data_IF_425946979804
#
_entry.id   IF_425946979804
#
_cell.length_a   1.000
_cell.length_b   1.000
_cell.length_c   1.000
_cell.angle_alpha   90.00
_cell.angle_beta   90.00
_cell.angle_gamma   90.00
#
_symmetry.space_group_name_H-M   'P 1'
#
loop_
_entity.id
_entity.type
_entity.pdbx_description
1 polymer ?
#
# COMPACT_ATOMS: atom_id res chain seq x y z
N UNK A 1 8.92 0.54 -5.70
CA UNK A 1 10.11 0.77 -4.46
C UNK A 1 9.79 1.90 -3.84
N UNK A 2 9.55 1.83 -2.57
CA UNK A 2 10.44 3.47 -1.28
C UNK A 2 10.76 2.71 -0.08
N UNK A 3 11.80 2.31 0.29
CA UNK A 3 12.48 2.02 1.64
C UNK A 3 12.04 3.27 2.21
N UNK A 4 12.40 2.46 3.39
CA UNK A 4 12.23 3.76 5.01
C UNK A 4 13.33 4.22 4.92
N UNK A 5 14.00 4.94 4.29
CA UNK A 5 15.31 5.65 4.58
C UNK A 5 15.11 6.71 5.45
N UNK A 6 15.36 6.36 6.88
CA UNK A 6 15.54 7.32 8.05
C UNK A 6 17.01 7.17 8.21
N UNK A 7 17.19 8.60 8.19
CA UNK A 7 18.89 8.83 8.29
C UNK A 7 19.74 8.02 9.79
N UNK A 8 20.79 7.93 9.52
CA UNK A 8 21.57 7.69 10.61
C UNK A 8 21.30 8.25 11.91
N UNK A 9 21.23 7.23 12.91
CA UNK A 9 20.53 8.20 14.09
C UNK A 9 21.59 8.64 15.00
N UNK A 10 21.17 9.90 14.66
CA UNK A 10 21.90 11.24 15.74
C UNK A 10 21.12 11.20 17.19
N UNK A 11 22.26 11.51 17.94
CA UNK A 11 22.21 11.66 19.22
C UNK A 11 22.05 13.26 19.38
N UNK A 12 21.10 13.81 20.35
CA UNK A 12 21.10 15.25 20.82
C UNK A 12 21.17 15.39 22.33
N UNK A 13 21.30 15.69 22.75
CA UNK A 13 21.67 16.24 24.19
C UNK A 13 20.83 17.04 24.70
N UNK A 14 19.96 16.83 25.85
CA UNK A 14 18.73 17.54 25.87
C UNK A 14 19.30 18.17 27.22
N UNK A 15 19.68 20.05 27.12
CA UNK A 15 20.16 20.56 28.21
C UNK A 15 18.96 21.35 28.65
N UNK A 16 18.01 21.89 27.62
CA UNK A 16 17.14 22.96 27.94
C UNK A 16 16.11 22.62 27.32
N UNK A 17 14.79 23.62 27.30
CA UNK A 17 13.47 23.55 26.53
C UNK A 17 14.05 24.22 25.39
N UNK A 18 13.73 23.45 24.04
CA UNK A 18 14.10 23.54 22.64
C UNK A 18 13.10 23.66 21.62
N UNK A 19 12.84 24.17 20.72
CA UNK A 19 12.40 23.90 19.62
C UNK A 19 13.15 23.15 18.39
N UNK A 20 12.77 21.80 18.05
CA UNK A 20 12.97 21.31 17.14
C UNK A 20 12.06 21.51 15.66
N UNK A 21 12.82 22.43 14.66
CA UNK A 21 12.23 22.51 13.50
C UNK A 21 12.44 21.26 12.16
N UNK A 22 11.57 20.71 11.22
CA UNK A 22 12.08 19.83 10.34
C UNK A 22 11.71 20.73 9.35
N UNK A 23 12.44 20.75 8.25
CA UNK A 23 12.42 21.51 7.32
C UNK A 23 12.63 20.88 5.94
N UNK A 24 11.97 21.29 4.54
CA UNK A 24 12.72 21.12 3.39
C UNK A 24 13.75 22.13 2.83
N UNK A 25 14.54 21.18 2.53
CA UNK A 25 15.46 22.40 1.87
C UNK A 25 15.03 22.86 0.41
N UNK A 26 15.29 24.11 -0.12
CA UNK A 26 14.69 25.19 -0.75
C UNK A 26 14.99 24.37 -2.51
N UNK A 27 15.67 23.66 -2.41
CA UNK A 27 16.39 22.80 -3.54
C UNK A 27 15.76 22.09 -3.89
N UNK A 28 15.12 21.07 -2.86
CA UNK A 28 14.48 19.27 -2.69
C UNK A 28 13.35 20.06 -3.14
N UNK A 29 13.03 19.25 -4.55
CA UNK A 29 11.27 19.41 -5.44
C UNK A 29 10.34 18.80 -4.53
N UNK A 30 8.94 19.07 -4.35
CA UNK A 30 7.99 18.87 -3.78
C UNK A 30 7.83 17.97 -4.14
N UNK A 31 7.86 17.01 -5.21
CA UNK A 31 7.62 15.51 -5.86
C UNK A 31 8.36 14.46 -4.89
N UNK A 32 9.33 14.92 -3.98
CA UNK A 32 9.81 13.85 -3.14
C UNK A 32 8.55 13.63 -2.19
N UNK A 33 8.33 14.88 -1.38
CA UNK A 33 7.24 14.72 -0.64
C UNK A 33 6.26 13.74 -1.02
N UNK A 34 5.74 14.09 -1.90
CA UNK A 34 4.15 13.02 -2.37
C UNK A 34 4.86 11.69 -2.65
N UNK A 35 6.09 11.01 -2.56
CA UNK A 35 6.25 9.94 -2.15
C UNK A 35 6.86 9.21 -0.83
N UNK A 36 7.00 10.46 -0.32
CA UNK A 36 7.05 9.98 1.47
C UNK A 36 5.86 10.29 2.04
N UNK A 37 5.27 10.45 1.49
CA UNK A 37 3.86 10.70 2.40
C UNK A 37 3.44 9.05 3.12
N UNK A 38 3.86 8.24 2.96
CA UNK A 38 3.09 6.91 3.02
C UNK A 38 4.26 6.56 4.00
N UNK A 39 5.16 7.42 3.97
CA UNK A 39 6.36 7.09 5.31
C UNK A 39 6.70 7.79 6.19
N UNK A 40 6.88 7.61 7.60
CA UNK A 40 7.85 8.59 8.60
C UNK A 40 8.32 9.23 8.13
N UNK A 41 8.47 10.53 8.62
CA UNK A 41 9.02 11.22 8.19
C UNK A 41 10.18 12.27 9.17
N UNK A 42 10.10 11.47 10.46
CA UNK A 42 10.86 11.73 11.94
C UNK A 42 10.04 10.45 12.83
N UNK A 43 11.58 10.34 13.69
CA UNK A 43 11.28 9.25 14.59
C UNK A 43 12.36 9.25 15.59
N UNK A 44 12.02 9.66 16.55
CA UNK A 44 12.24 10.31 18.21
C UNK A 44 12.39 9.20 19.44
N UNK A 45 13.16 9.03 19.95
CA UNK A 45 13.37 7.77 21.12
C UNK A 45 13.75 8.39 22.09
N UNK A 46 13.81 8.48 23.06
CA UNK A 46 13.89 8.60 24.92
C UNK A 46 15.01 7.88 24.92
N UNK A 47 16.49 7.94 25.09
CA UNK A 47 17.34 7.85 25.42
C UNK A 47 18.19 8.00 27.18
N UNK A 48 18.78 7.46 27.87
CA UNK A 48 19.77 7.94 28.48
C UNK A 48 20.85 7.81 29.08
N UNK A 49 22.17 8.11 28.55
CA UNK A 49 23.16 8.20 28.72
C UNK A 49 23.72 7.50 30.23
N UNK A 50 24.93 6.94 30.37
CA UNK A 50 25.25 7.12 31.50
C UNK A 50 25.64 7.94 32.23
N UNK A 51 25.13 8.88 33.08
CA UNK A 51 25.81 10.05 33.74
C UNK A 51 25.38 11.36 33.24
N UNK A 52 24.45 11.29 31.67
CA UNK A 52 24.21 12.70 31.36
C UNK A 52 22.48 13.06 31.84
N UNK A 53 22.17 13.94 31.44
CA UNK A 53 20.94 14.32 31.15
C UNK A 53 20.03 13.64 29.95
N UNK A 54 18.81 14.06 29.79
CA UNK A 54 17.98 12.76 29.42
C UNK A 54 18.50 13.29 27.98
N UNK A 55 18.97 12.33 27.11
CA UNK A 55 18.99 12.23 25.24
C UNK A 55 18.10 11.87 24.39
N UNK A 56 18.08 12.24 23.44
CA UNK A 56 17.16 11.73 22.34
C UNK A 56 18.33 11.14 20.97
N UNK A 57 17.03 10.06 20.53
CA UNK A 57 17.95 9.68 19.39
C UNK A 57 16.88 10.44 18.51
N UNK A 58 17.15 10.73 17.38
CA UNK A 58 16.61 11.28 16.19
C UNK A 58 17.17 10.97 14.59
N UNK A 59 15.69 10.45 14.37
CA UNK A 59 16.04 9.93 12.70
C UNK A 59 14.96 10.42 11.81
N UNK A 60 15.19 11.19 10.89
CA UNK A 60 14.24 11.21 9.77
C UNK A 60 15.22 11.63 8.55
N UNK A 61 13.90 12.02 7.56
CA UNK A 61 14.60 11.36 5.68
C UNK A 61 15.90 12.43 5.55
N UNK A 62 16.38 11.86 4.27
CA UNK A 62 17.80 11.97 4.16
C UNK A 62 17.98 13.32 3.46
N UNK A 63 16.45 13.69 2.50
CA UNK A 63 16.84 14.77 1.55
C UNK A 63 15.85 16.20 2.71
N UNK A 64 15.73 16.22 4.11
CA UNK A 64 15.53 16.88 4.81
C UNK A 64 16.31 17.54 6.08
N UNK A 65 15.99 19.13 6.17
CA UNK A 65 16.93 19.74 7.49
C UNK A 65 16.34 19.41 8.79
N UNK A 66 17.15 19.12 9.79
CA UNK A 66 16.85 19.66 11.52
C UNK A 66 17.19 20.95 11.98
N UNK A 67 16.76 21.77 12.33
CA UNK A 67 17.44 22.73 13.04
C UNK A 67 16.66 22.20 14.66
N UNK A 68 17.79 22.69 15.70
CA UNK A 68 17.64 22.67 17.15
C UNK A 68 17.65 24.59 17.33
N UNK A 69 16.54 24.99 17.82
CA UNK A 69 16.77 26.26 18.65
C UNK A 69 16.53 26.42 19.92
N UNK A 70 16.57 27.19 21.07
CA UNK A 70 16.10 27.23 22.31
C UNK A 70 15.08 28.02 21.98
N UNK A 71 13.96 27.58 23.37
CA UNK A 71 12.73 27.81 22.95
C UNK A 71 13.04 29.84 22.98
N UNK A 72 12.46 30.16 22.05
CA UNK A 72 12.49 31.39 21.90
C UNK A 72 10.96 32.18 22.68
N UNK A 73 11.01 33.49 23.15
CA UNK A 73 10.03 34.36 23.67
C UNK A 73 9.07 33.98 23.63
N UNK A 74 9.00 34.17 21.95
CA UNK A 74 7.08 34.34 20.92
C UNK A 74 6.36 33.41 21.09
N UNK A 75 4.83 33.52 21.53
CA UNK A 75 4.02 32.65 21.82
C UNK A 75 3.34 31.75 20.35
N UNK A 76 4.81 30.67 20.26
CA UNK A 76 3.94 29.51 19.50
C UNK A 76 2.66 28.80 19.96
N UNK A 77 1.62 28.44 19.60
CA UNK A 77 0.53 27.72 20.06
C UNK A 77 1.00 26.59 19.65
N UNK A 78 1.00 26.01 20.76
CA UNK A 78 0.98 24.29 20.30
C UNK A 78 0.24 23.57 20.64
N UNK A 79 -0.08 22.49 19.86
CA UNK A 79 -1.55 21.18 20.41
C UNK A 79 -0.65 20.38 21.30
N UNK A 80 -2.16 19.63 22.26
CA UNK A 80 -1.76 18.77 23.63
C UNK A 80 -0.68 18.39 23.61
N UNK A 81 0.49 17.98 24.41
CA UNK A 81 1.63 17.71 24.72
C UNK A 81 1.62 16.39 24.98
N UNK A 82 2.52 15.42 24.59
CA UNK A 82 2.66 14.12 24.55
C UNK A 82 4.15 14.03 25.38
N UNK A 83 3.78 13.02 26.33
CA UNK A 83 4.93 12.96 27.49
C UNK A 83 5.49 11.30 27.52
N UNK A 84 7.08 11.28 26.96
CA UNK A 84 7.75 9.95 26.58
C UNK A 84 8.58 9.69 27.97
N UNK A 85 8.87 8.80 28.44
CA UNK A 85 10.05 8.15 29.33
C UNK A 85 11.05 7.40 28.40
N UNK A 86 11.93 7.18 29.09
CA UNK A 86 12.97 6.03 28.11
C UNK A 86 12.33 5.23 27.58
N UNK A 87 13.23 4.68 26.51
CA UNK A 87 13.20 3.48 25.53
C UNK A 87 11.69 4.27 24.86
N UNK A 88 10.79 5.12 25.17
CA UNK A 88 9.52 5.48 24.87
C UNK A 88 9.85 6.38 23.61
N UNK A 89 9.23 6.72 22.31
CA UNK A 89 9.15 7.50 21.04
C UNK A 89 8.07 7.46 20.51
N UNK A 90 7.96 8.27 19.31
CA UNK A 90 7.38 9.17 18.89
C UNK A 90 7.76 8.68 16.86
N UNK A 91 6.80 8.98 15.94
CA UNK A 91 6.86 8.97 14.73
C UNK A 91 5.96 10.18 14.27
N UNK A 92 6.77 10.86 13.17
CA UNK A 92 5.94 12.31 13.08
C UNK A 92 5.23 11.38 11.31
N UNK A 93 3.82 11.98 10.99
CA UNK A 93 3.33 11.52 9.79
C UNK A 93 2.44 12.55 9.52
N UNK A 94 2.48 12.25 7.82
CA UNK A 94 1.58 13.10 7.45
C UNK A 94 -0.12 12.89 7.76
N UNK A 95 -1.08 14.05 8.33
CA UNK A 95 -2.22 13.16 8.68
C UNK A 95 -3.40 12.63 7.69
N UNK A 96 -3.80 11.67 7.67
CA UNK A 96 -4.31 11.18 6.62
C UNK A 96 -5.79 12.65 6.24
N UNK A 97 -5.41 11.80 4.76
CA UNK A 97 -6.99 13.13 3.98
C UNK A 97 -6.03 14.65 3.99
N UNK A 98 -4.50 14.81 3.61
CA UNK A 98 -4.00 16.28 3.84
C UNK A 98 -3.34 15.87 1.94
N UNK A 99 -3.40 16.68 1.05
CA UNK A 99 -2.96 16.62 -0.10
C UNK A 99 -1.15 16.56 0.12
N UNK A 100 -0.76 16.39 -0.88
CA UNK A 100 0.76 16.07 -0.94
C UNK A 100 1.41 18.00 -0.98
N UNK A 101 0.89 19.01 -1.64
CA UNK A 101 1.19 19.92 -1.86
C UNK A 101 1.17 21.10 -0.54
N UNK A 102 0.07 20.69 0.24
CA UNK A 102 -0.22 21.44 1.62
C UNK A 102 0.95 21.11 2.47
N UNK A 103 1.57 19.87 2.29
CA UNK A 103 2.53 18.87 2.89
C UNK A 103 4.04 19.71 2.99
N UNK A 104 4.26 19.34 1.92
CA UNK A 104 4.94 20.29 1.50
C UNK A 104 5.70 21.93 1.37
N UNK A 105 4.39 22.41 1.02
CA UNK A 105 4.59 24.03 1.51
C UNK A 105 4.31 24.56 3.37
N UNK A 106 3.94 23.53 4.16
CA UNK A 106 4.13 23.27 5.62
C UNK A 106 5.54 22.66 6.23
N UNK A 107 6.56 22.11 5.35
CA UNK A 107 7.53 21.46 5.29
C UNK A 107 8.57 22.33 5.12
N UNK A 108 8.74 23.42 3.83
CA UNK A 108 9.14 24.84 3.10
C UNK A 108 9.20 25.92 4.85
N UNK A 109 8.45 26.16 5.07
CA UNK A 109 8.11 26.72 5.90
C UNK A 109 8.93 25.98 7.40
N UNK A 110 8.87 25.30 7.49
CA UNK A 110 9.35 24.46 8.73
C UNK A 110 8.16 24.10 9.78
N UNK A 111 8.22 22.59 10.36
CA UNK A 111 7.35 22.03 10.87
C UNK A 111 8.00 21.63 12.53
N UNK A 112 7.64 22.60 13.65
CA UNK A 112 7.83 22.79 14.34
C UNK A 112 7.52 22.12 15.75
N UNK A 113 7.92 21.20 16.68
CA UNK A 113 7.57 21.07 17.98
C UNK A 113 8.65 21.39 19.41
N UNK A 114 7.61 21.68 20.05
CA UNK A 114 8.51 21.77 21.69
C UNK A 114 8.91 20.55 22.42
N UNK A 115 10.33 20.95 22.60
CA UNK A 115 11.13 20.02 23.59
C UNK A 115 11.00 20.29 24.96
N UNK A 116 10.14 19.99 26.08
CA UNK A 116 10.08 20.81 26.97
C UNK A 116 10.70 19.92 28.44
N UNK A 117 11.19 19.64 29.21
CA UNK A 117 12.07 18.64 30.00
C UNK A 117 11.57 19.29 31.40
N UNK A 118 10.11 18.51 31.60
CA UNK A 118 9.46 18.16 32.60
C UNK A 118 10.00 17.54 33.94
N UNK A 119 10.77 18.09 34.90
CA UNK A 119 10.85 17.64 35.85
C UNK A 119 9.31 17.41 36.25
N UNK A 120 8.74 16.40 37.07
CA UNK A 120 8.02 16.50 37.94
C UNK A 120 8.28 17.23 39.28
N UNK A 121 8.39 17.56 39.70
CA UNK A 121 8.10 18.39 41.07
C UNK A 121 6.88 18.19 41.72
N UNK A 122 7.14 16.52 42.06
CA UNK A 122 6.36 16.00 42.71
C UNK A 122 6.25 16.62 44.15
N UNK A 123 4.93 17.27 44.30
CA UNK A 123 4.48 17.59 45.64
C UNK A 123 4.89 16.18 47.03
N UNK A 124 5.69 16.57 47.75
CA UNK A 124 6.09 15.72 48.84
C UNK A 124 6.01 14.46 49.34
N UNK A 125 7.47 14.42 49.54
CA UNK A 125 7.62 12.69 49.62
C UNK A 125 7.78 11.29 48.84
N UNK A 126 7.96 11.95 47.61
CA UNK A 126 8.38 10.34 47.57
C UNK A 126 9.84 10.41 47.05
N UNK A 127 10.38 9.70 47.95
CA UNK A 127 11.48 9.13 47.70
C UNK A 127 11.40 7.95 46.92
N UNK A 128 11.83 7.87 45.93
CA UNK A 128 12.64 7.19 45.02
C UNK A 128 11.63 6.89 43.45
N UNK A 129 12.78 7.45 42.13
CA UNK A 129 12.59 7.52 40.95
C UNK A 129 12.94 8.63 40.16
N UNK A 130 13.80 8.19 39.43
CA UNK A 130 15.44 8.16 38.25
C UNK A 130 14.47 8.24 36.95
N UNK A 131 13.30 8.58 36.75
CA UNK A 131 12.35 8.85 35.71
C UNK A 131 12.06 10.32 35.25
N UNK A 132 13.13 11.23 34.56
CA UNK A 132 13.10 11.96 34.12
C UNK A 132 12.25 11.84 32.85
N UNK A 133 10.72 13.05 32.62
CA UNK A 133 9.95 12.66 31.64
C UNK A 133 10.71 14.21 30.78
N UNK A 134 9.96 13.39 29.26
CA UNK A 134 10.12 14.67 28.24
C UNK A 134 8.71 14.66 27.68
N UNK A 135 8.48 15.64 27.80
CA UNK A 135 7.73 16.09 27.11
C UNK A 135 7.41 17.15 25.66
N UNK A 136 7.02 16.72 24.95
CA UNK A 136 6.62 16.85 23.25
C UNK A 136 5.45 17.64 22.74
N UNK A 137 5.40 18.76 22.25
CA UNK A 137 4.22 19.45 21.58
C UNK A 137 3.85 20.31 20.22
N UNK A 138 3.41 19.18 19.28
CA UNK A 138 3.31 19.47 17.68
C UNK A 138 2.49 21.12 17.31
N UNK A 139 3.15 21.93 16.74
CA UNK A 139 2.54 22.84 16.45
C UNK A 139 1.03 23.31 16.20
N UNK A 140 0.07 24.16 16.49
CA UNK A 140 -0.89 23.97 16.43
C UNK A 140 -1.46 24.15 15.27
N UNK A 141 -2.85 23.61 14.51
CA UNK A 141 -3.15 23.08 13.61
C UNK A 141 -2.09 22.65 12.29
N UNK A 142 -1.03 21.61 12.36
CA UNK A 142 -0.23 21.22 11.50
C UNK A 142 -0.83 20.36 10.76
N UNK A 143 -0.69 20.08 9.51
CA UNK A 143 -0.80 18.87 9.15
C UNK A 143 -0.24 17.85 9.13
N UNK A 144 0.75 17.67 9.73
CA UNK A 144 1.37 16.23 10.77
C UNK A 144 0.85 15.87 11.68
N UNK A 145 1.00 14.58 11.81
CA UNK A 145 0.69 14.33 13.56
C UNK A 145 2.05 13.38 13.91
N UNK A 146 1.64 13.14 15.41
CA UNK A 146 2.64 12.71 16.19
C UNK A 146 2.23 11.35 16.56
N UNK A 147 2.68 10.46 16.25
CA UNK A 147 2.01 9.08 16.42
C UNK A 147 3.02 8.06 17.39
N UNK A 148 2.63 7.47 18.84
CA UNK A 148 3.29 7.09 19.78
C UNK A 148 3.97 5.96 18.99
N UNK A 149 4.91 5.47 19.25
CA UNK A 149 5.42 4.13 19.09
C UNK A 149 4.43 3.25 19.15
N UNK A 150 4.22 2.65 20.33
CA UNK A 150 3.24 1.81 20.98
C UNK A 150 2.26 2.18 20.36
N UNK A 151 1.38 2.71 19.51
CA UNK A 151 0.45 3.12 18.95
C UNK A 151 0.45 3.15 17.24
N UNK A 152 2.14 3.09 17.04
CA UNK A 152 1.78 2.76 15.48
C UNK A 152 2.23 1.48 14.84
N UNK A 153 1.04 1.21 14.31
CA UNK A 153 0.12 0.52 13.94
C UNK A 153 1.02 0.03 11.85
N UNK A 154 1.39 1.36 11.57
CA UNK A 154 1.51 1.76 10.55
C UNK A 154 3.13 0.97 9.81
N UNK A 155 3.60 0.49 11.17
CA UNK A 155 5.38 -0.44 10.23
C UNK A 155 4.59 -1.33 10.09
N UNK A 156 3.48 -2.03 10.37
CA UNK A 156 2.97 -3.50 9.48
C UNK A 156 2.67 -3.60 8.66
N UNK A 157 2.55 -2.29 7.69
CA UNK A 157 1.74 -2.15 6.68
C UNK A 157 2.07 -2.95 5.42
N UNK A 158 0.98 -4.09 5.18
CA UNK A 158 1.22 -4.52 4.10
C UNK A 158 1.81 -4.48 2.82
N UNK A 159 2.61 -4.88 1.91
CA UNK A 159 3.40 -4.59 0.56
C UNK A 159 2.36 -3.77 -0.29
N UNK A 160 2.55 -2.78 -0.48
CA UNK A 160 1.41 -2.93 -1.92
C UNK A 160 1.90 -3.58 -2.86
N UNK A 161 2.69 -4.40 -3.19
CA UNK A 161 2.69 -5.84 -3.99
C UNK A 161 1.69 -6.61 -3.76
N UNK A 162 1.58 -7.15 -2.33
CA UNK A 162 0.29 -7.60 -1.41
C UNK A 162 -0.66 -7.25 -1.64
N UNK A 163 -0.71 -5.94 -1.38
CA UNK A 163 -2.44 -5.32 -1.66
C UNK A 163 -2.60 -5.30 -2.97
N UNK A 164 -1.71 -4.93 -4.06
CA UNK A 164 -2.30 -5.10 -5.79
C UNK A 164 -2.63 -6.82 -6.03
N UNK A 165 -1.67 -7.56 -5.50
CA UNK A 165 -2.16 -9.15 -5.86
C UNK A 165 -3.31 -9.27 -5.39
N UNK A 166 -3.87 -9.55 -3.90
CA UNK A 166 -5.04 -9.41 -3.08
C UNK A 166 -6.37 -8.64 -4.37
N UNK A 167 -5.97 -7.81 -4.60
CA UNK A 167 -6.89 -6.56 -5.52
C UNK A 167 -7.24 -7.92 -6.95
N UNK A 168 -5.51 -8.13 -7.76
CA UNK A 168 -6.11 -8.73 -8.99
C UNK A 168 -6.71 -10.09 -9.08
N UNK A 169 -6.14 -10.80 -7.65
CA UNK A 169 -6.85 -11.77 -7.56
C UNK A 169 -8.50 -11.99 -6.79
N UNK A 170 -8.89 -10.89 -6.40
CA UNK A 170 -10.49 -10.74 -6.14
C UNK A 170 -11.09 -10.00 -7.73
N UNK A 171 -10.56 -9.75 -9.07
CA UNK A 171 -10.88 -9.45 -9.90
C UNK A 171 -12.14 -10.42 -10.77
N UNK A 172 -13.02 -10.21 -10.82
CA UNK A 172 -13.83 -11.87 -11.61
C UNK A 172 -13.22 -11.75 -13.07
N UNK A 173 -13.44 -12.89 -13.20
CA UNK A 173 -13.14 -14.23 -14.38
C UNK A 173 -14.42 -13.05 -15.25
N UNK A 174 -13.59 -12.19 -16.64
CA UNK A 174 -14.20 -11.86 -17.58
C UNK A 174 -14.14 -12.81 -18.81
N UNK A 175 -14.87 -13.02 -19.14
CA UNK A 175 -15.31 -14.41 -20.87
C UNK A 175 -15.13 -13.78 -21.87
N UNK A 176 -15.97 -12.25 -22.11
CA UNK A 176 -16.23 -11.65 -22.82
C UNK A 176 -14.70 -10.32 -23.08
N UNK A 177 -13.84 -10.52 -22.03
CA UNK A 177 -12.69 -9.44 -22.29
C UNK A 177 -12.04 -9.62 -23.70
N UNK A 178 -11.74 -8.47 -24.23
CA UNK A 178 -10.81 -8.21 -25.39
C UNK A 178 -9.51 -9.44 -25.21
N UNK A 179 -8.81 -9.41 -26.92
CA UNK A 179 -7.35 -9.75 -26.67
C UNK A 179 -6.28 -8.77 -26.22
N UNK A 180 -6.38 -7.72 -26.17
CA UNK A 180 -6.02 -6.71 -25.70
C UNK A 180 -6.16 -6.39 -23.88
N UNK A 181 -6.77 -6.33 -23.34
CA UNK A 181 -7.32 -6.46 -22.16
C UNK A 181 -6.49 -7.89 -21.15
N UNK A 182 -6.64 -8.76 -21.83
CA UNK A 182 -6.35 -10.03 -21.50
C UNK A 182 -4.59 -9.76 -21.24
N UNK A 183 -4.54 -9.45 -22.32
CA UNK A 183 -2.44 -9.37 -22.76
C UNK A 183 -2.34 -8.23 -21.38
N UNK A 184 -2.98 -7.13 -21.25
CA UNK A 184 -2.27 -6.17 -20.47
C UNK A 184 -2.95 -6.67 -18.85
N UNK A 185 -4.04 -7.88 -18.40
CA UNK A 185 -3.95 -8.47 -16.86
C UNK A 185 -2.85 -9.27 -16.45
N UNK A 186 -2.36 -9.65 -18.08
CA UNK A 186 -1.04 -10.92 -17.83
C UNK A 186 -0.16 -10.20 -17.75
N UNK A 187 0.18 -9.09 -17.87
CA UNK A 187 1.31 -8.01 -17.92
C UNK A 187 1.29 -7.45 -16.50
N UNK A 188 0.29 -7.47 -16.19
CA UNK A 188 0.02 -6.57 -14.54
C UNK A 188 0.39 -7.95 -13.37
N UNK A 189 -0.35 -8.93 -13.49
CA UNK A 189 0.00 -10.03 -12.74
C UNK A 189 1.23 -10.56 -13.26
N UNK A 190 2.15 -10.78 -13.76
CA UNK A 190 3.50 -10.95 -14.02
C UNK A 190 4.32 -9.62 -13.51
N UNK A 191 4.21 -8.64 -13.36
CA UNK A 191 4.89 -7.37 -12.81
C UNK A 191 4.96 -7.68 -10.81
N UNK A 192 3.55 -7.40 -10.94
CA UNK A 192 3.46 -7.68 -9.32
C UNK A 192 3.99 -9.05 -8.52
N UNK A 193 4.09 -10.30 -9.79
CA UNK A 193 5.08 -11.40 -9.08
C UNK A 193 6.55 -11.11 -9.06
N UNK A 194 6.94 -10.24 -9.77
CA UNK A 194 8.38 -9.43 -9.68
C UNK A 194 8.51 -9.15 -8.30
N UNK A 195 7.58 -7.98 -8.11
CA UNK A 195 7.23 -7.30 -7.09
C UNK A 195 7.40 -8.02 -5.79
N UNK A 196 6.29 -9.27 -5.82
CA UNK A 196 6.71 -9.90 -4.72
C UNK A 196 7.67 -10.84 -4.34
N UNK A 197 8.27 -11.19 -5.32
CA UNK A 197 9.31 -12.23 -5.37
C UNK A 197 10.76 -11.15 -4.66
N UNK A 198 11.01 -10.16 -5.49
CA UNK A 198 12.07 -8.88 -4.66
C UNK A 198 11.82 -8.85 -3.09
N UNK A 199 10.24 -8.72 -2.79
CA UNK A 199 9.91 -8.39 -1.55
C UNK A 199 10.76 -9.52 -0.51
N UNK A 200 10.14 -10.79 -1.04
CA UNK A 200 10.74 -12.01 -0.07
C UNK A 200 12.25 -12.52 -0.18
N UNK A 201 12.94 -11.97 -0.93
CA UNK A 201 14.45 -11.86 -1.55
C UNK A 201 15.22 -10.72 0.07
N UNK A 202 14.05 -10.25 0.68
CA UNK A 202 14.71 -9.09 1.43
C UNK A 202 15.63 -7.99 0.69
N UNK A 203 15.13 -7.66 -0.65
CA UNK A 203 15.69 -6.25 -1.24
C UNK A 203 14.90 -5.16 -0.57
N UNK A 204 14.06 -5.11 -0.30
CA UNK A 204 12.67 -4.56 0.65
C UNK A 204 13.26 -4.36 2.28
N UNK A 205 13.97 -4.58 2.70
CA UNK A 205 13.81 -4.78 4.07
C UNK A 205 13.82 -6.41 4.62
N UNK A 206 13.81 -6.33 6.28
CA UNK A 206 13.57 -7.72 6.97
C UNK A 206 11.93 -7.97 6.52
N UNK A 207 11.46 -8.74 5.89
CA UNK A 207 10.10 -9.54 5.69
C UNK A 207 9.56 -10.47 6.81
N UNK A 208 8.85 -9.81 7.30
CA UNK A 208 7.85 -10.47 8.70
C UNK A 208 7.43 -11.68 8.25
N UNK A 209 7.49 -12.84 9.14
CA UNK A 209 7.63 -13.94 8.55
C UNK A 209 6.04 -14.61 8.37
N UNK A 210 5.08 -13.33 9.06
CA UNK A 210 3.62 -13.87 8.25
C UNK A 210 3.54 -13.40 7.23
N UNK A 211 4.07 -12.22 7.02
CA UNK A 211 4.03 -11.25 5.60
C UNK A 211 4.48 -12.64 4.26
N UNK A 212 5.77 -12.81 4.95
CA UNK A 212 5.83 -14.04 3.80
C UNK A 212 5.32 -15.53 3.30
N UNK A 213 4.71 -15.60 4.58
CA UNK A 213 3.76 -17.08 4.65
C UNK A 213 2.64 -16.33 3.49
N UNK A 214 1.96 -15.16 3.56
CA UNK A 214 1.17 -14.81 2.76
C UNK A 214 1.31 -14.61 1.71
N UNK A 215 2.30 -14.20 0.90
CA UNK A 215 3.06 -14.19 0.05
C UNK A 215 3.44 -15.62 -0.59
N UNK A 216 3.95 -16.38 0.22
CA UNK A 216 3.99 -18.17 -0.74
C UNK A 216 2.27 -18.41 -0.87
N UNK A 217 1.75 -17.93 -0.14
CA UNK A 217 0.16 -18.22 -0.59
C UNK A 217 -0.59 -18.23 -1.20
N UNK A 218 -0.13 -16.51 -1.75
CA UNK A 218 -0.87 -15.56 -3.19
C UNK A 218 -0.29 -16.12 -3.99
N UNK A 219 1.58 -15.92 -4.32
CA UNK A 219 1.76 -16.26 -5.24
C UNK A 219 1.17 -17.63 -6.35
N UNK A 220 1.22 -18.70 -5.88
CA UNK A 220 0.77 -20.22 -6.39
C UNK A 220 -0.71 -19.45 -7.00
N UNK A 221 -1.83 -18.70 -6.31
CA UNK A 221 -2.76 -18.36 -7.21
C UNK A 221 -2.70 -17.00 -8.23
N UNK A 222 -1.78 -16.46 -7.86
CA UNK A 222 -1.37 -15.24 -9.20
C UNK A 222 -1.18 -16.28 -10.15
N UNK A 223 -0.29 -17.21 -10.31
CA UNK A 223 0.09 -18.27 -11.22
C UNK A 223 -0.94 -19.12 -11.87
N UNK A 224 -1.61 -19.50 -11.30
CA UNK A 224 -3.23 -19.82 -11.92
C UNK A 224 -3.77 -18.93 -12.59
N UNK A 225 -4.26 -18.05 -11.99
CA UNK A 225 -4.78 -16.95 -12.72
C UNK A 225 -4.08 -16.51 -14.23
N UNK A 226 -2.85 -16.23 -14.31
CA UNK A 226 -1.80 -16.31 -15.16
C UNK A 226 -2.33 -17.37 -16.35
N UNK A 227 -2.38 -18.56 -15.91
CA UNK A 227 -2.33 -19.54 -16.58
C UNK A 227 -3.74 -19.97 -17.23
N UNK A 228 -4.84 -19.60 -16.59
CA UNK A 228 -6.29 -19.26 -16.61
C UNK A 228 -6.56 -18.19 -17.94
N UNK A 229 -5.43 -16.77 -17.82
CA UNK A 229 -5.94 -15.96 -18.74
C UNK A 229 -5.03 -16.37 -20.19
N UNK A 230 -3.73 -16.91 -19.71
CA UNK A 230 -2.77 -17.45 -21.47
C UNK A 230 -3.90 -18.33 -21.85
N UNK A 231 -4.41 -19.50 -21.67
CA UNK A 231 -4.78 -20.29 -22.00
C UNK A 231 -6.31 -19.68 -22.77
N UNK A 232 -7.20 -18.47 -22.54
CA UNK A 232 -8.48 -17.99 -22.47
C UNK A 232 -7.68 -17.10 -23.56
N UNK A 233 -6.61 -16.42 -23.70
CA UNK A 233 -5.79 -16.04 -24.63
C UNK A 233 -5.49 -16.79 -25.62
N UNK A 234 -4.99 -17.88 -25.77
CA UNK A 234 -4.44 -18.72 -26.97
C UNK A 234 -5.90 -18.61 -27.34
N UNK A 235 -6.96 -18.91 -26.47
CA UNK A 235 -8.21 -19.96 -27.41
C UNK A 235 -8.91 -18.68 -28.06
N UNK A 236 -8.75 -17.27 -27.84
CA UNK A 236 -8.96 -16.16 -28.96
C UNK A 236 -8.56 -16.25 -30.30
N UNK A 237 -7.50 -16.99 -30.79
CA UNK A 237 -6.67 -17.35 -32.20
C UNK A 237 -6.78 -18.56 -32.44
N UNK A 238 -6.87 -19.20 -31.71
CA UNK A 238 -7.20 -20.90 -32.22
C UNK A 238 -8.45 -21.20 -32.81
N UNK A 239 -8.31 -21.84 -33.53
CA UNK A 239 -9.69 -22.01 -34.26
C UNK A 239 -10.57 -22.93 -33.81
N UNK A 240 -11.71 -22.40 -33.45
CA UNK A 240 -12.48 -23.61 -32.82
C UNK A 240 -13.15 -24.85 -33.25
N UNK A 241 -12.50 -25.13 -34.35
CA UNK A 241 -12.56 -26.56 -34.92
C UNK A 241 -11.48 -26.81 -35.91
N UNK A 242 -10.65 -27.88 -35.66
CA UNK A 242 -9.73 -28.01 -37.21
C UNK A 242 -10.04 -28.92 -38.13
N UNK A 243 -11.52 -29.62 -37.37
CA UNK A 243 -12.08 -30.21 -38.65
C UNK A 243 -12.79 -29.94 -39.69
N UNK A 244 -13.13 -28.24 -39.16
CA UNK A 244 -13.55 -27.32 -40.05
C UNK A 244 -13.05 -25.86 -40.93
N UNK A 245 -13.70 -26.04 -42.38
CA UNK A 245 -13.01 -24.90 -42.95
C UNK A 245 -13.09 -23.83 -42.31
N UNK A 246 -12.11 -22.73 -42.55
CA UNK A 246 -12.93 -21.67 -42.36
C UNK A 246 -14.28 -20.74 -43.01
N UNK A 247 -14.45 -21.42 -43.91
CA UNK A 247 -15.17 -20.66 -45.31
C UNK A 247 -16.97 -21.70 -45.23
N UNK A 248 -17.09 -22.41 -44.21
CA UNK A 248 -18.43 -23.37 -43.85
C UNK A 248 -19.07 -22.25 -43.23
N UNK A 249 -19.82 -21.60 -44.17
CA UNK A 249 -21.19 -21.02 -43.91
C UNK A 249 -22.10 -21.69 -43.61
N UNK A 250 -22.38 -22.87 -44.10
CA UNK A 250 -23.51 -23.27 -43.74
C UNK A 250 -23.47 -24.47 -42.80
N UNK A 251 -24.60 -23.89 -41.84
CA UNK A 251 -25.27 -24.74 -40.08
C UNK A 251 -25.52 -25.61 -41.17
N UNK A 252 -25.44 -26.66 -42.38
CA UNK A 252 -26.36 -27.39 -42.51
C UNK A 252 -26.42 -28.83 -41.57
N UNK A 253 -24.90 -28.86 -41.01
CA UNK A 253 -25.47 -30.38 -39.89
C UNK A 253 -26.47 -29.88 -38.68
N UNK A 254 -26.46 -28.95 -38.27
CA UNK A 254 -26.94 -28.06 -37.16
C UNK A 254 -28.71 -28.12 -37.29
N UNK A 255 -28.97 -28.17 -38.64
CA UNK A 255 -30.14 -28.33 -39.60
C UNK A 255 -30.54 -29.48 -39.41
N UNK A 256 -29.88 -30.19 -40.23
CA UNK A 256 -29.63 -31.96 -40.42
C UNK A 256 -30.00 -32.56 -38.53
N UNK A 257 -29.35 -32.37 -37.83
CA UNK A 257 -29.50 -33.02 -36.59
C UNK A 257 -30.86 -32.21 -35.68
N UNK A 258 -31.41 -31.35 -36.20
CA UNK A 258 -32.77 -30.36 -35.80
C UNK A 258 -34.13 -31.16 -36.70
N UNK A 259 -34.26 -31.88 -37.48
CA UNK A 259 -34.43 -32.53 -38.64
C UNK A 259 -34.79 -33.33 -38.03
N UNK A 260 -33.77 -34.43 -37.92
CA UNK A 260 -33.51 -35.98 -37.15
C UNK A 260 -34.36 -35.75 -36.26
N UNK A 261 -34.02 -35.02 -35.30
CA UNK A 261 -35.13 -34.28 -34.12
C UNK A 261 -36.44 -34.01 -34.24
N UNK A 262 -36.87 -33.56 -35.56
CA UNK A 262 -38.28 -33.29 -35.85
C UNK A 262 -38.95 -34.15 -36.23
N UNK A 263 -38.33 -35.36 -36.94
CA UNK A 263 -38.94 -36.77 -37.68
C UNK A 263 -38.94 -37.71 -36.48
N UNK A 264 -38.37 -37.75 -35.26
CA UNK A 264 -38.12 -38.86 -33.99
C UNK A 264 -39.51 -37.94 -33.35
N UNK A 265 -39.81 -36.62 -33.25
CA UNK A 265 -40.83 -36.10 -32.80
C UNK A 265 -41.91 -36.12 -33.00
N UNK A 266 -42.09 -35.66 -34.19
CA UNK A 266 -43.75 -35.29 -34.93
C UNK A 266 -44.22 -36.62 -35.03
N UNK A 267 -45.61 -36.56 -34.97
CA UNK A 267 -46.71 -37.69 -35.12
C UNK A 267 -46.80 -38.14 -36.47
N UNK A 268 -46.99 -39.52 -36.58
CA UNK A 268 -47.66 -40.03 -37.95
C UNK A 268 -48.24 -39.90 -38.76
N UNK A 269 -49.05 -39.26 -38.27
CA UNK A 269 -50.15 -38.42 -38.89
C UNK A 269 -49.48 -37.26 -39.72
N UNK A 270 -48.33 -36.10 -39.20
CA UNK A 270 -48.04 -35.11 -39.44
C UNK A 270 -46.71 -35.48 -40.55
N UNK A 271 -46.36 -36.04 -40.25
CA UNK A 271 -45.16 -37.22 -41.47
C UNK A 271 -46.28 -37.55 -42.99
N UNK A 272 -47.47 -38.17 -42.76
CA UNK A 272 -47.76 -38.45 -43.92
C UNK A 272 -48.44 -37.48 -44.46
N UNK A 273 -49.11 -36.42 -43.41
CA UNK A 273 -49.62 -35.14 -44.55
C UNK A 273 -48.41 -34.48 -45.31
N UNK A 274 -47.10 -34.26 -44.54
CA UNK A 274 -46.36 -33.78 -45.47
C UNK A 274 -45.88 -34.30 -46.25
N UNK A 275 -45.67 -35.53 -46.46
CA UNK A 275 -45.46 -36.64 -47.17
C UNK A 275 -46.26 -36.60 -48.92
N UNK A 276 -48.13 -36.47 -48.48
CA UNK A 276 -48.51 -35.79 -49.39
C UNK A 276 -48.72 -34.76 -50.09
N UNK A 277 -48.51 -33.43 -49.09
CA UNK A 277 -48.25 -32.03 -49.97
C UNK A 277 -46.78 -31.94 -50.61
N UNK A 278 -45.88 -32.97 -50.51
CA UNK A 278 -44.96 -32.89 -50.74
C UNK A 278 -45.40 -33.68 -52.57
N UNK A 279 -46.34 -34.87 -52.43
CA UNK A 279 -46.33 -35.24 -53.70
C UNK A 279 -47.47 -34.90 -54.39
N UNK A 280 -48.00 -33.78 -53.96
CA UNK A 280 -49.35 -32.59 -54.59
C UNK A 280 -48.55 -31.59 -55.21
N UNK A 281 -47.07 -31.26 -55.31
CA UNK A 281 -46.48 -30.23 -55.35
C UNK A 281 -45.08 -30.52 -56.60
N UNK A 282 -45.16 -31.68 -57.27
CA UNK A 282 -45.14 -32.31 -58.77
C UNK A 282 -46.01 -33.11 -59.83
#
# INVERSE_FOLDING_TARGET
MYHQFLNEPMVLDIENASILTLRLPDDVSDFIVSQAISAPLLEIIVIAEAGIQQNIVIRFQPFMGLKVESLPQSPQAFNTPITRSLGQGFRLYTRMGTAAKFCAAELRRGVSFTLDTTRHLGADNDLIGANSYLTFALQANSKFELVPLEADLRVLHEPKALMVAKALLARHYDYAASSESLAIYMTEIEQVRLELQSFMRGELGQCHASLADEVLRIDPLLLQKQQWLFRTYTHMFERPNYSRAANDVDNTDKLLRKLECYELLASPELILMVDRLMEDET
#
